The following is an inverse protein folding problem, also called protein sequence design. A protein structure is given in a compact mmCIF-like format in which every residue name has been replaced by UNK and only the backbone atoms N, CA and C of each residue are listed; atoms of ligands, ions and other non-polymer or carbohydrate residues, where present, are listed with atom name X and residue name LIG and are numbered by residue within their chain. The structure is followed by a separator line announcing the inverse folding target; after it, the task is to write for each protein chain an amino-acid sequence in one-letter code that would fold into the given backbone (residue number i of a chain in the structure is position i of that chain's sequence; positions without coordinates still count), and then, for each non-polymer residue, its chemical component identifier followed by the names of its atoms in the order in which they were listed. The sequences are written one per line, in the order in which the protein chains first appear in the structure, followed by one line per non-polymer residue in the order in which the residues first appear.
data_IF_134887956136
#
_entry.id   IF_134887956136
#
_cell.length_a   1.000
_cell.length_b   1.000
_cell.length_c   1.000
_cell.angle_alpha   90.00
_cell.angle_beta   90.00
_cell.angle_gamma   90.00
#
_symmetry.space_group_name_H-M   'P 1'
#
loop_
_entity.id
_entity.type
_entity.pdbx_description
1 polymer ?
#
# COMPACT_ATOMS: atom_id res chain seq x y z
N UNK A 1 18.69 2.88 -3.09
CA UNK A 1 18.25 2.55 -4.59
C UNK A 1 17.57 1.31 -4.87
N UNK A 2 16.63 1.15 -5.42
CA UNK A 2 16.16 -0.34 -5.94
C UNK A 2 17.30 -1.16 -7.30
N UNK A 3 17.18 -1.91 -6.97
CA UNK A 3 18.13 -3.02 -7.57
C UNK A 3 17.59 -3.03 -9.21
N UNK A 4 18.13 -3.25 -10.05
CA UNK A 4 17.48 -3.47 -11.50
C UNK A 4 16.85 -4.83 -11.67
N UNK A 5 17.11 -5.98 -11.10
CA UNK A 5 15.91 -6.95 -10.97
C UNK A 5 14.37 -6.69 -10.05
N UNK A 6 14.13 -5.93 -9.13
CA UNK A 6 13.58 -5.43 -8.51
C UNK A 6 12.62 -4.46 -9.43
N UNK A 7 13.23 -3.19 -10.24
CA UNK A 7 12.52 -2.56 -11.36
C UNK A 7 12.51 -3.23 -12.01
N UNK A 8 12.54 -4.02 -13.20
CA UNK A 8 12.03 -5.04 -13.80
C UNK A 8 10.68 -5.87 -13.53
N UNK A 9 10.57 -6.29 -12.24
CA UNK A 9 9.37 -6.96 -11.55
C UNK A 9 8.03 -5.87 -10.99
N UNK A 10 8.55 -4.50 -10.97
CA UNK A 10 7.55 -3.69 -10.94
C UNK A 10 6.98 -3.43 -11.98
N UNK A 11 8.04 -3.26 -12.87
CA UNK A 11 7.44 -2.93 -14.06
C UNK A 11 6.57 -3.64 -14.98
N UNK A 12 6.90 -5.26 -14.64
CA UNK A 12 5.86 -6.22 -15.48
C UNK A 12 4.19 -5.88 -14.13
N UNK A 13 4.35 -5.39 -13.21
CA UNK A 13 3.34 -5.28 -12.05
C UNK A 13 2.76 -4.44 -12.68
N UNK A 14 3.16 -3.19 -13.07
CA UNK A 14 2.53 -1.53 -13.55
C UNK A 14 1.60 -2.35 -15.21
N UNK A 15 2.16 -3.01 -15.34
CA UNK A 15 1.76 -3.62 -17.04
C UNK A 15 0.65 -4.44 -16.82
N UNK A 16 0.41 -5.11 -15.85
CA UNK A 16 -0.66 -5.89 -15.23
C UNK A 16 -1.70 -4.87 -14.91
N UNK A 17 -1.04 -3.77 -14.03
CA UNK A 17 -2.25 -3.15 -13.65
C UNK A 17 -3.07 -2.20 -14.90
N UNK A 18 -1.84 -2.04 -15.74
CA UNK A 18 -2.90 -1.24 -17.06
C UNK A 18 -1.30 -1.54 -18.15
N UNK A 19 -1.55 -2.59 -18.80
CA UNK A 19 -1.14 -2.79 -20.03
C UNK A 19 -0.04 -1.28 -20.77
N UNK A 20 -0.22 -0.60 -21.28
CA UNK A 20 0.09 0.65 -21.76
C UNK A 20 0.79 0.98 -20.65
N UNK A 21 0.68 1.32 -19.54
CA UNK A 21 1.69 2.12 -18.41
C UNK A 21 2.87 1.63 -18.43
N UNK A 22 4.05 2.68 -18.10
CA UNK A 22 5.08 3.23 -18.31
C UNK A 22 5.63 3.31 -16.71
N UNK A 23 6.68 2.53 -16.34
CA UNK A 23 6.93 2.21 -14.89
C UNK A 23 8.14 4.09 -15.00
N UNK A 24 7.94 4.80 -14.39
CA UNK A 24 8.74 6.34 -14.05
C UNK A 24 9.69 6.34 -13.32
N UNK A 25 9.64 5.81 -12.15
CA UNK A 25 10.72 5.84 -10.64
C UNK A 25 10.17 4.57 -9.53
N UNK A 26 10.87 4.05 -9.03
CA UNK A 26 10.62 3.57 -7.91
C UNK A 26 11.42 3.99 -6.50
N UNK A 27 10.97 3.78 -5.14
CA UNK A 27 12.09 4.00 -4.05
C UNK A 27 11.39 3.42 -3.02
N UNK A 28 11.89 2.66 -2.19
CA UNK A 28 11.85 2.22 -0.93
C UNK A 28 11.14 3.66 0.13
N UNK A 29 10.04 2.56 0.55
CA UNK A 29 9.60 3.22 2.23
C UNK A 29 10.34 3.21 3.00
N UNK A 30 10.52 3.80 4.15
CA UNK A 30 11.09 3.82 5.12
C UNK A 30 9.88 3.74 6.30
N UNK A 31 10.46 3.09 7.37
CA UNK A 31 9.60 2.99 8.96
C UNK A 31 8.45 1.93 8.75
N UNK A 32 8.61 0.85 8.10
CA UNK A 32 7.84 -0.68 8.13
C UNK A 32 8.44 -1.67 8.84
N UNK A 33 8.22 -2.17 10.11
CA UNK A 33 8.59 -3.46 10.58
C UNK A 33 8.37 -4.49 10.37
N UNK A 34 7.21 -4.91 9.76
CA UNK A 34 6.34 -6.02 9.63
C UNK A 34 6.06 -6.69 7.91
N UNK A 35 6.39 -5.08 7.07
CA UNK A 35 6.54 -5.57 5.35
C UNK A 35 7.38 -4.16 4.76
N UNK A 36 7.70 -5.35 3.40
CA UNK A 36 8.55 -4.26 2.72
C UNK A 36 7.20 -3.38 2.31
N UNK A 37 7.56 -1.98 1.89
CA UNK A 37 6.62 -1.06 1.32
C UNK A 37 7.84 -0.25 0.20
N UNK A 38 7.45 -0.41 -0.85
CA UNK A 38 8.50 0.03 -2.45
C UNK A 38 7.09 1.24 -3.07
N UNK A 39 7.48 2.01 -3.18
CA UNK A 39 6.35 2.92 -3.66
C UNK A 39 6.97 3.20 -5.33
N UNK A 40 5.91 3.15 -6.34
CA UNK A 40 6.68 3.35 -7.62
C UNK A 40 5.42 4.38 -8.22
N UNK A 41 5.64 5.50 -9.46
CA UNK A 41 5.36 5.74 -10.24
C UNK A 41 5.14 5.61 -11.35
N UNK A 42 4.13 5.44 -12.36
CA UNK A 42 3.65 4.96 -13.53
C UNK A 42 3.04 6.55 -14.46
N UNK A 43 3.32 6.44 -15.70
CA UNK A 43 2.73 6.94 -16.66
C UNK A 43 1.80 6.34 -17.55
N UNK A 44 0.04 6.67 -16.88
CA UNK A 44 -0.86 6.23 -17.88
C UNK A 44 -0.80 6.69 -19.51
N UNK A 45 -1.81 6.14 -20.21
CA UNK A 45 -1.89 6.80 -21.98
C UNK A 45 -1.96 7.64 -22.23
N UNK A 46 -3.48 8.01 -20.88
CA UNK A 46 -3.70 9.40 -20.94
C UNK A 46 -2.71 10.77 -20.56
N UNK A 47 -1.37 10.57 -20.37
CA UNK A 47 -0.37 11.52 -20.05
C UNK A 47 -0.38 11.42 -18.53
N UNK A 48 -1.59 11.01 -18.21
CA UNK A 48 -1.46 11.48 -16.26
C UNK A 48 -0.10 10.44 -15.63
N UNK A 49 0.02 10.71 -14.55
CA UNK A 49 0.97 9.81 -13.65
C UNK A 49 -0.01 9.61 -12.43
N UNK A 50 0.56 8.37 -12.06
CA UNK A 50 0.06 8.00 -10.60
C UNK A 50 0.69 6.91 -9.85
N UNK A 51 1.14 7.86 -8.04
CA UNK A 51 2.10 6.90 -7.84
C UNK A 51 0.95 5.88 -6.67
N UNK A 52 1.91 4.57 -7.08
CA UNK A 52 1.39 3.61 -6.02
C UNK A 52 2.43 2.69 -4.90
N UNK A 53 2.06 2.22 -3.97
CA UNK A 53 2.59 1.39 -3.06
C UNK A 53 2.81 -0.25 -3.34
N UNK A 54 3.64 -0.51 -3.63
CA UNK A 54 3.70 -2.04 -3.46
C UNK A 54 4.04 -2.67 -1.83
N UNK A 55 3.04 -3.24 -1.15
CA UNK A 55 3.24 -4.14 -0.01
C UNK A 55 3.00 -4.99 -0.28
N UNK A 56 4.37 -6.04 0.55
CA UNK A 56 4.76 -7.09 0.35
C UNK A 56 5.11 -7.82 2.04
N UNK A 57 4.48 -8.14 2.85
CA UNK A 57 4.46 -8.71 4.18
C UNK A 57 5.94 -9.59 4.59
N UNK A 58 5.90 -9.66 5.75
CA UNK A 58 7.12 -10.29 5.90
C UNK A 58 7.11 -11.60 5.88
N UNK A 59 8.02 -12.03 6.05
CA UNK A 59 8.06 -14.05 6.23
C UNK A 59 7.33 -14.00 7.75
N UNK A 60 7.65 -13.84 8.66
CA UNK A 60 7.06 -14.03 10.01
C UNK A 60 5.36 -13.86 10.17
N UNK A 61 4.92 -12.24 9.51
CA UNK A 61 3.76 -12.60 8.88
C UNK A 61 3.03 -13.52 8.63
N UNK A 62 3.31 -14.02 6.93
CA UNK A 62 2.84 -15.02 6.04
C UNK A 62 2.91 -16.18 6.50
N UNK A 63 4.24 -16.32 7.58
CA UNK A 63 4.07 -17.80 8.20
C UNK A 63 2.68 -17.92 9.18
N UNK A 64 2.78 -17.20 9.95
CA UNK A 64 1.13 -16.77 10.99
C UNK A 64 0.06 -16.84 9.98
N UNK A 65 0.20 -16.17 9.28
CA UNK A 65 -1.30 -16.00 8.28
C UNK A 65 -1.02 -16.31 6.57
N UNK A 66 -1.36 -17.60 6.26
CA UNK A 66 -0.71 -17.31 4.63
C UNK A 66 -1.53 -16.48 3.68
N UNK A 67 -2.37 -16.05 3.97
CA UNK A 67 -3.43 -15.60 3.42
C UNK A 67 -3.37 -13.75 3.91
N UNK A 68 -2.41 -13.11 4.75
CA UNK A 68 -2.31 -12.05 5.35
C UNK A 68 -2.59 -11.01 4.57
N UNK A 69 -2.04 -11.23 3.08
CA UNK A 69 -2.55 -9.90 1.65
C UNK A 69 -3.90 -9.86 1.69
N UNK A 70 -4.23 -11.08 1.35
CA UNK A 70 -5.78 -11.01 0.91
C UNK A 70 -6.84 -10.81 1.81
N UNK A 71 -6.31 -11.57 3.16
CA UNK A 71 -7.15 -10.44 4.47
C UNK A 71 -6.84 -8.60 4.60
N UNK A 72 -5.54 -8.53 4.50
CA UNK A 72 -5.62 -6.57 4.19
C UNK A 72 -6.35 -5.89 3.21
N UNK A 73 -6.30 -6.68 1.77
CA UNK A 73 -6.63 -5.96 0.89
C UNK A 73 -8.17 -5.87 1.19
N UNK A 74 -9.14 -7.17 1.60
CA UNK A 74 -10.51 -7.05 1.93
C UNK A 74 -10.90 -6.13 3.11
N UNK A 75 -9.97 -6.42 3.81
CA UNK A 75 -10.24 -5.09 5.29
C UNK A 75 -10.12 -3.75 4.85
N UNK A 76 -9.11 -3.80 3.73
CA UNK A 76 -9.19 -1.77 3.23
C UNK A 76 -10.47 -1.65 2.42
N UNK A 77 -11.35 -2.58 1.82
CA UNK A 77 -11.94 -2.68 0.89
C UNK A 77 -13.60 -2.29 2.03
N UNK A 78 -13.50 -3.39 2.88
CA UNK A 78 -14.16 -3.57 4.09
C UNK A 78 -14.67 -1.53 4.88
N UNK A 79 -13.14 -1.36 5.08
CA UNK A 79 -13.24 -0.01 5.71
C UNK A 79 -13.39 1.44 4.85
N UNK A 80 -13.25 1.17 3.69
CA UNK A 80 -13.38 2.42 2.71
C UNK A 80 -15.15 2.66 2.14
N UNK A 81 -15.58 1.52 2.28
CA UNK A 81 -17.32 1.35 2.04
C UNK A 81 -17.63 1.75 3.09
N UNK A 82 -17.40 1.70 4.68
CA UNK A 82 -17.55 2.04 5.84
C UNK A 82 -17.27 3.56 5.89
N UNK A 83 -16.62 4.22 4.83
CA UNK A 83 -16.35 5.63 4.77
C UNK A 83 -15.28 5.80 5.11
N UNK A 84 -14.21 5.13 5.90
CA UNK A 84 -12.95 5.83 6.62
C UNK A 84 -12.16 5.93 5.80
N UNK A 85 -11.66 6.95 5.87
CA UNK A 85 -10.28 7.01 5.41
C UNK A 85 -8.87 6.29 5.43
N UNK A 86 -8.88 5.08 4.75
CA UNK A 86 -8.06 4.62 4.42
C UNK A 86 -7.30 4.38 2.85
N UNK A 87 -5.95 3.83 2.34
CA UNK A 87 -5.32 3.84 1.12
C UNK A 87 -6.49 3.11 0.12
N UNK A 88 -6.39 3.58 -0.69
CA UNK A 88 -7.44 2.65 -2.10
C UNK A 88 -6.80 1.52 -2.41
N UNK A 89 -7.18 0.01 -2.19
CA UNK A 89 -6.49 -1.13 -2.35
C UNK A 89 -6.90 -1.41 -3.47
N UNK A 90 -5.79 -1.51 -4.35
CA UNK A 90 -5.90 -1.45 -6.15
C UNK A 90 -5.66 -2.43 -7.02
N UNK A 91 -4.85 -3.30 -6.04
CA UNK A 91 -4.78 -4.65 -6.63
C UNK A 91 -4.60 -5.80 -5.30
N UNK A 92 -4.24 -7.07 -5.57
CA UNK A 92 -4.18 -7.91 -4.88
C UNK A 92 -3.66 -9.00 -6.07
N UNK A 93 -2.08 -9.33 -5.50
CA UNK A 93 -1.80 -11.07 -6.46
C UNK A 93 -1.23 -12.07 -5.45
N UNK A 94 -2.11 -12.66 -5.68
CA UNK A 94 -1.32 -14.60 -4.43
C UNK A 94 -1.04 -15.36 -5.70
N UNK A 95 -0.83 -15.23 -6.56
CA UNK A 95 -0.52 -16.37 -7.88
C UNK A 95 0.94 -16.48 -8.00
N UNK A 96 1.67 -15.81 -7.53
CA UNK A 96 3.09 -15.96 -7.94
C UNK A 96 4.03 -15.64 -9.40
N UNK A 97 2.63 -15.47 -9.91
CA UNK A 97 3.30 -14.89 -11.57
C UNK A 97 4.37 -13.63 -11.78
N UNK A 98 4.52 -12.43 -10.94
CA UNK A 98 4.97 -11.43 -10.96
C UNK A 98 6.13 -11.30 -9.95
N UNK A 99 5.78 -11.45 -8.69
CA UNK A 99 6.21 -11.70 -7.72
C UNK A 99 6.30 -13.08 -6.88
N UNK A 100 7.80 -13.66 -6.04
CA UNK A 100 7.43 -14.75 -5.91
C UNK A 100 6.05 -14.86 -4.54
N UNK A 101 5.96 -13.92 -3.88
CA UNK A 101 5.27 -13.85 -2.50
C UNK A 101 4.14 -13.18 -2.68
N UNK A 102 2.82 -13.02 -2.28
CA UNK A 102 1.80 -12.10 -2.29
C UNK A 102 1.70 -10.66 -1.98
N UNK A 103 1.02 -9.88 -2.72
CA UNK A 103 1.58 -8.88 -2.74
C UNK A 103 0.22 -7.95 -2.50
N UNK A 104 0.02 -6.46 -2.12
CA UNK A 104 -1.02 -5.70 -2.18
C UNK A 104 -0.15 -4.19 -3.04
N UNK A 105 -1.15 -3.87 -4.05
CA UNK A 105 -0.70 -2.55 -4.67
C UNK A 105 -2.14 -1.86 -4.17
N UNK A 106 -1.47 -0.77 -3.31
CA UNK A 106 -1.94 0.49 -2.37
C UNK A 106 -2.27 1.92 -3.45
N UNK A 107 -3.23 2.55 -2.98
CA UNK A 107 -2.64 3.64 -3.44
C UNK A 107 -1.61 4.83 -2.57
N UNK A 108 -0.62 5.95 -3.08
CA UNK A 108 0.20 6.64 -2.29
C UNK A 108 -0.15 7.40 -2.07
N UNK A 109 -0.37 7.66 -0.35
CA UNK A 109 -0.63 8.81 0.19
C UNK A 109 0.41 9.79 0.65
N UNK A 110 -0.15 10.85 0.18
CA UNK A 110 1.13 12.17 0.34
C UNK A 110 0.93 12.43 1.56
N UNK A 111 2.43 12.57 2.41
CA UNK A 111 2.10 13.18 3.51
C UNK A 111 3.52 12.78 4.63
N UNK A 112 3.56 13.32 5.17
CA UNK A 112 5.43 13.46 5.98
C UNK A 112 4.86 12.76 7.61
N UNK A 113 6.00 11.85 7.88
CA UNK A 113 5.81 11.20 9.45
C UNK A 113 6.10 12.32 10.18
N UNK A 114 5.15 12.58 10.96
CA UNK A 114 4.68 13.90 12.09
C UNK A 114 5.71 13.09 13.55
N UNK A 115 6.93 13.06 13.67
CA UNK A 115 7.90 12.73 14.93
C UNK A 115 7.23 13.63 16.53
N UNK A 116 7.28 14.90 16.06
CA UNK A 116 6.77 15.94 17.13
C UNK A 116 5.69 16.28 16.49
N UNK A 117 4.34 16.24 16.61
CA UNK A 117 3.52 17.42 16.30
C UNK A 117 3.17 18.58 16.97
N UNK A 118 3.28 19.87 16.01
CA UNK A 118 2.90 20.84 16.99
C UNK A 118 2.41 21.20 18.11
N UNK A 119 0.87 20.39 17.72
CA UNK A 119 -0.23 20.82 19.02
C UNK A 119 -0.32 19.13 18.61
N UNK A 120 0.52 18.23 20.26
CA UNK A 120 0.10 17.44 20.98
C UNK A 120 -1.28 16.94 21.50
N UNK A 121 -2.70 17.79 21.78
CA UNK A 121 -3.56 17.95 22.39
C UNK A 121 -4.46 17.87 21.14
N UNK A 122 -4.47 18.19 20.32
CA UNK A 122 -5.27 18.74 18.88
C UNK A 122 -4.79 17.19 18.13
N UNK A 123 -3.73 16.87 18.00
CA UNK A 123 -2.90 15.24 17.45
C UNK A 123 -3.95 14.48 18.50
N UNK A 124 -3.72 14.11 19.69
CA UNK A 124 -4.18 12.92 20.30
C UNK A 124 -5.95 13.03 20.08
N UNK A 125 -6.87 14.17 19.93
CA UNK A 125 -7.75 14.71 19.71
C UNK A 125 -8.38 13.74 18.93
N UNK A 126 -7.66 14.12 17.25
CA UNK A 126 -8.13 13.71 16.18
C UNK A 126 -7.74 12.01 16.07
N UNK A 127 -7.00 11.69 16.77
CA UNK A 127 -6.31 10.07 16.77
C UNK A 127 -7.58 9.53 17.71
N UNK A 128 -8.21 9.85 18.66
CA UNK A 128 -8.71 8.85 19.73
C UNK A 128 -10.42 8.92 18.86
N UNK A 129 -11.00 10.44 18.38
CA UNK A 129 -12.11 10.54 17.32
C UNK A 129 -11.06 9.22 15.79
N UNK A 130 -10.82 9.33 15.39
CA UNK A 130 -10.66 8.32 14.22
C UNK A 130 -10.39 6.46 14.85
N UNK A 131 -9.92 6.36 15.89
CA UNK A 131 -10.07 5.28 16.71
C UNK A 131 -11.23 4.71 16.77
N UNK A 132 -12.01 5.49 17.34
CA UNK A 132 -13.42 5.14 18.02
C UNK A 132 -14.70 5.34 16.47
N UNK A 133 -13.93 5.51 15.55
CA UNK A 133 -14.85 5.65 14.17
C UNK A 133 -14.40 4.27 13.76
N UNK A 134 -13.54 4.06 13.95
CA UNK A 134 -12.99 2.48 13.53
C UNK A 134 -13.55 1.08 14.04
N UNK A 135 -13.89 1.96 15.89
CA UNK A 135 -14.30 0.83 16.58
C UNK A 135 -16.05 0.13 16.09
N UNK A 136 -16.14 1.19 15.85
CA UNK A 136 -17.66 1.58 15.62
C UNK A 136 -18.15 1.05 13.99
N UNK A 137 -17.32 0.46 13.64
CA UNK A 137 -17.43 -0.51 11.86
C UNK A 137 -17.69 -1.55 12.40
N UNK A 138 -18.80 -2.21 11.83
CA UNK A 138 -19.29 -3.16 11.52
C UNK A 138 -18.98 -3.95 10.23
N UNK A 139 -18.11 -5.03 10.87
CA UNK A 139 -16.97 -5.67 9.83
C UNK A 139 -17.66 -7.37 9.51
#
# INVERSE_FOLDING_TARGET
MVDTETGGRIERLARRLDPQARLLRTWALQGGVSAQMTAFEIALPDGRTQKLVLRQHGEADRAANSQVAAHEFRLLQALRAAGLAVPVPCSLDTSGKVLPTPYLVLEYVEGATASAPPDLDDTVRQLTAYLAHVHCVDL
#
